data_IF_985302510095
#
_entry.id   IF_985302510095
#
_cell.length_a   1.000
_cell.length_b   1.000
_cell.length_c   1.000
_cell.angle_alpha   90.00
_cell.angle_beta   90.00
_cell.angle_gamma   90.00
#
_symmetry.space_group_name_H-M   'P 1'
#
loop_
_entity.id
_entity.type
_entity.pdbx_description
1 polymer ?
#
# COMPACT_ATOMS: atom_id res chain seq x y z
N UNK A 1 8.34 -11.99 13.69
CA UNK A 1 7.60 -11.54 12.68
C UNK A 1 8.23 -12.67 11.22
N UNK A 2 9.12 -12.96 10.38
CA UNK A 2 8.98 -13.30 9.14
C UNK A 2 8.15 -14.79 9.18
N UNK A 3 8.23 -15.81 10.29
CA UNK A 3 7.55 -16.85 10.36
C UNK A 3 6.22 -17.11 10.46
N UNK A 4 5.55 -15.76 11.33
CA UNK A 4 3.65 -15.43 10.78
C UNK A 4 3.42 -15.21 9.79
N UNK A 5 4.60 -14.17 8.85
CA UNK A 5 3.83 -13.99 7.47
C UNK A 5 4.36 -15.06 6.62
N UNK A 6 5.26 -15.94 6.73
CA UNK A 6 4.88 -17.05 5.62
C UNK A 6 3.83 -18.02 6.42
N UNK A 7 3.48 -17.97 7.57
CA UNK A 7 2.85 -19.14 8.10
C UNK A 7 1.22 -18.55 6.93
N UNK A 8 1.05 -17.48 7.95
CA UNK A 8 -0.26 -16.85 7.21
C UNK A 8 -0.49 -16.84 5.72
N UNK A 9 0.94 -16.49 4.83
CA UNK A 9 0.99 -17.00 3.47
C UNK A 9 0.78 -18.04 3.11
N UNK A 10 0.99 -19.48 3.18
CA UNK A 10 0.76 -20.61 3.54
C UNK A 10 -1.05 -20.75 4.04
N UNK A 11 -1.51 -20.27 4.39
CA UNK A 11 -2.98 -20.61 5.24
C UNK A 11 -3.71 -19.99 3.68
N UNK A 12 -3.31 -18.26 3.31
CA UNK A 12 -4.12 -17.82 2.14
C UNK A 12 -3.83 -18.55 0.99
N UNK A 13 -2.63 -19.30 0.87
CA UNK A 13 -2.67 -20.36 -0.02
C UNK A 13 -3.46 -21.65 -0.18
N UNK A 14 -3.91 -22.04 1.63
CA UNK A 14 -4.64 -22.82 1.54
C UNK A 14 -5.48 -22.71 1.38
N UNK A 15 -6.45 -21.93 1.67
CA UNK A 15 -7.50 -21.71 2.08
C UNK A 15 -7.83 -20.96 0.60
N UNK A 16 -7.57 -20.67 -0.40
CA UNK A 16 -7.61 -19.82 -1.74
C UNK A 16 -8.00 -21.01 -3.14
N UNK A 17 -9.93 -20.63 -2.78
CA UNK A 17 -10.48 -22.16 -3.76
C UNK A 17 -9.80 -22.10 -4.93
N UNK A 18 -9.61 -24.27 -4.37
CA UNK A 18 -8.89 -24.42 -5.97
C UNK A 18 -9.88 -24.03 -7.70
N UNK A 19 -10.85 -23.21 -7.28
CA UNK A 19 -11.34 -23.35 -8.66
C UNK A 19 -11.33 -21.47 -9.21
N UNK A 20 -10.68 -21.17 -8.37
CA UNK A 20 -10.39 -19.68 -8.66
C UNK A 20 -8.88 -20.26 -9.66
N UNK A 21 -8.82 -19.08 -10.60
CA UNK A 21 -8.09 -18.86 -11.94
C UNK A 21 -6.55 -18.98 -10.87
N UNK A 22 -5.33 -19.26 -11.60
CA UNK A 22 -4.13 -19.11 -10.98
C UNK A 22 -3.54 -17.77 -10.41
N UNK A 23 -4.16 -16.90 -11.86
CA UNK A 23 -3.74 -15.52 -12.03
C UNK A 23 -4.59 -14.69 -10.46
N UNK A 24 -5.95 -15.14 -10.13
CA UNK A 24 -6.51 -14.51 -9.14
C UNK A 24 -6.13 -15.00 -7.68
N UNK A 25 -6.15 -16.15 -7.96
CA UNK A 25 -5.23 -16.71 -6.24
C UNK A 25 -3.69 -15.79 -6.02
N UNK A 26 -2.66 -15.81 -7.61
CA UNK A 26 -2.02 -15.02 -7.06
C UNK A 26 -2.13 -13.15 -6.45
N UNK A 27 -3.16 -12.51 -7.26
CA UNK A 27 -3.35 -11.49 -6.78
C UNK A 27 -3.48 -11.06 -5.70
N UNK A 28 -4.51 -12.11 -5.02
CA UNK A 28 -4.94 -12.26 -3.57
C UNK A 28 -3.54 -12.15 -2.82
N UNK A 29 -3.16 -13.16 -3.22
CA UNK A 29 -1.47 -13.07 -1.84
C UNK A 29 -0.73 -11.78 -1.57
N UNK A 30 -0.34 -11.38 -3.66
CA UNK A 30 0.27 -10.74 -3.30
C UNK A 30 0.14 -9.13 -2.49
N UNK A 31 -1.76 -8.94 -2.76
CA UNK A 31 -2.36 -7.86 -2.12
C UNK A 31 -1.98 -7.65 -0.50
N UNK A 32 -2.08 -9.01 0.02
CA UNK A 32 -1.99 -9.67 1.26
C UNK A 32 -0.78 -9.24 1.50
N UNK A 33 0.19 -10.08 1.02
CA UNK A 33 1.75 -9.92 1.14
C UNK A 33 2.44 -8.37 1.40
N UNK A 34 1.77 -7.42 0.19
CA UNK A 34 2.16 -5.94 0.27
C UNK A 34 1.97 -4.84 1.58
N UNK A 35 0.53 -4.95 2.00
CA UNK A 35 -0.17 -4.69 3.11
C UNK A 35 0.37 -5.11 4.10
N UNK A 36 0.59 -6.29 4.62
CA UNK A 36 1.85 -6.88 5.74
C UNK A 36 3.05 -6.07 5.82
N UNK A 37 3.86 -5.97 4.55
CA UNK A 37 5.24 -5.36 4.31
C UNK A 37 5.01 -4.09 4.67
N UNK A 38 4.31 -3.52 4.22
CA UNK A 38 3.89 -2.06 4.39
C UNK A 38 4.44 -1.20 5.42
N UNK A 39 4.93 -0.30 5.64
CA UNK A 39 5.00 1.23 6.32
C UNK A 39 4.00 1.07 7.35
N UNK A 40 3.81 0.99 8.26
CA UNK A 40 2.61 1.05 9.42
C UNK A 40 2.74 2.59 9.81
N UNK A 41 1.24 2.56 10.13
CA UNK A 41 1.05 4.23 11.27
C UNK A 41 1.79 3.70 12.31
N UNK A 42 2.21 4.90 12.72
CA UNK A 42 3.38 4.93 14.27
C UNK A 42 4.20 4.89 13.86
N UNK A 43 4.96 4.55 13.24
CA UNK A 43 6.16 4.33 12.80
C UNK A 43 7.39 5.37 12.10
N UNK A 44 7.96 5.76 13.38
CA UNK A 44 8.73 6.90 12.71
C UNK A 44 9.49 6.36 11.14
N UNK A 45 9.98 7.13 10.24
CA UNK A 45 10.59 7.17 9.55
C UNK A 45 12.00 8.93 9.60
N UNK A 46 13.05 8.19 9.00
CA UNK A 46 13.91 8.66 8.86
C UNK A 46 13.60 9.72 7.71
N UNK A 47 14.24 11.28 7.22
CA UNK A 47 14.42 12.06 5.95
C UNK A 47 14.72 10.61 4.52
N UNK A 48 15.44 10.25 4.69
CA UNK A 48 16.07 9.02 3.69
C UNK A 48 14.84 8.18 3.02
N UNK A 49 13.98 7.92 4.20
CA UNK A 49 13.51 6.91 3.90
C UNK A 49 12.00 7.22 3.52
N UNK A 50 11.71 8.09 3.78
CA UNK A 50 10.73 8.92 3.08
C UNK A 50 11.09 9.24 1.84
N UNK A 51 12.28 9.95 1.78
CA UNK A 51 12.60 10.14 -0.03
C UNK A 51 12.50 8.72 -0.83
N UNK A 52 13.02 7.71 -0.15
CA UNK A 52 12.65 6.57 -0.72
C UNK A 52 11.90 6.00 -1.43
N UNK A 53 10.90 6.07 -0.20
CA UNK A 53 9.20 5.87 -0.12
C UNK A 53 8.50 6.56 -2.07
N UNK A 54 9.38 7.84 -1.66
CA UNK A 54 8.42 8.33 -3.00
C UNK A 54 8.94 7.92 -3.96
N UNK A 55 10.52 7.81 -4.14
CA UNK A 55 10.85 7.23 -5.33
C UNK A 55 10.70 6.76 -5.91
N UNK A 56 9.81 5.19 -4.92
CA UNK A 56 9.72 3.79 -5.16
C UNK A 56 8.13 3.83 -6.08
N UNK A 57 7.16 4.97 -4.91
CA UNK A 57 5.94 5.03 -5.98
C UNK A 57 5.83 5.84 -7.09
N UNK A 58 6.61 6.80 -7.39
CA UNK A 58 7.36 7.63 -8.69
C UNK A 58 7.40 6.37 -10.07
N UNK A 59 8.06 5.23 -9.73
CA UNK A 59 8.63 4.39 -10.49
C UNK A 59 7.15 3.61 -10.97
N UNK A 60 6.19 3.64 -10.15
CA UNK A 60 4.97 2.68 -10.61
C UNK A 60 3.88 3.55 -11.47
N UNK A 61 3.98 3.22 -12.71
CA UNK A 61 2.72 3.56 -13.41
C UNK A 61 1.36 3.85 -12.60
N UNK A 62 1.02 5.06 -12.57
CA UNK A 62 -0.85 5.05 -12.11
C UNK A 62 -0.89 4.23 -10.77
N UNK A 63 0.10 4.17 -10.44
CA UNK A 63 -0.13 4.11 -8.89
C UNK A 63 -1.07 4.99 -7.68
N UNK A 64 -1.65 5.50 -7.88
CA UNK A 64 -2.67 6.39 -7.12
C UNK A 64 -3.50 5.42 -6.17
N UNK A 65 -3.72 4.31 -6.15
CA UNK A 65 -4.65 3.61 -5.34
C UNK A 65 -3.54 2.15 -4.99
N UNK A 66 -3.83 2.19 -3.86
CA UNK A 66 -3.35 0.84 -3.24
C UNK A 66 -4.49 -0.29 -3.26
N UNK A 67 -3.43 -1.90 -3.73
CA UNK A 67 -3.99 -3.06 -4.47
C UNK A 67 -5.52 -3.58 -3.41
N UNK A 68 -5.62 -3.31 -2.22
CA UNK A 68 -6.80 -2.89 -1.65
C UNK A 68 -8.51 -1.69 -1.66
N UNK A 69 -7.60 -0.67 -3.10
CA UNK A 69 -8.84 0.32 -3.17
C UNK A 69 -8.57 2.09 -2.19
N UNK A 70 -7.43 1.49 -1.72
CA UNK A 70 -7.16 3.21 -0.65
C UNK A 70 -6.54 3.93 -1.54
N UNK A 71 -6.70 5.24 -1.68
CA UNK A 71 -5.98 6.24 -2.24
C UNK A 71 -4.68 6.32 -1.76
N UNK A 72 -3.88 6.74 -2.39
CA UNK A 72 -2.23 6.81 -1.40
C UNK A 72 -1.76 7.98 -1.22
N UNK A 73 -2.36 9.39 -2.11
CA UNK A 73 -1.81 10.67 -1.54
C UNK A 73 -2.96 11.24 -2.09
N UNK A 74 -3.32 12.46 -0.80
CA UNK A 74 -4.33 13.12 -1.34
C UNK A 74 -3.47 14.63 -2.29
N UNK A 75 -3.88 15.45 -2.89
CA UNK A 75 -3.32 16.93 -3.62
C UNK A 75 -4.25 18.06 -3.16
N UNK A 76 -3.32 18.73 -2.20
CA UNK A 76 -4.36 20.30 -1.41
C UNK A 76 -3.18 21.31 -2.42
N UNK A 77 -3.88 21.91 -3.14
CA UNK A 77 -3.33 22.77 -3.79
C UNK A 77 -3.30 24.24 -3.13
N UNK A 78 -2.18 25.15 -3.40
CA UNK A 78 -2.01 26.41 -2.19
C UNK A 78 -3.21 27.45 -2.25
N UNK A 79 -4.38 27.30 -3.64
CA UNK A 79 -5.28 27.88 -3.45
C UNK A 79 -6.10 27.18 -2.36
N UNK A 80 -6.51 25.51 -2.48
CA UNK A 80 -7.65 25.00 -1.13
C UNK A 80 -7.15 25.09 -0.17
N UNK A 81 -5.45 25.15 0.37
CA UNK A 81 -5.12 25.54 1.66
C UNK A 81 -5.46 26.74 1.97
N UNK A 82 -5.41 27.99 1.24
CA UNK A 82 -5.52 29.95 1.46
C UNK A 82 -6.94 29.32 2.36
N UNK A 83 -8.05 28.89 1.28
CA UNK A 83 -9.18 28.75 1.74
C UNK A 83 -9.93 28.31 2.91
N UNK A 84 -8.97 27.17 3.32
CA UNK A 84 -9.05 26.06 4.33
C UNK A 84 -8.89 26.87 5.94
N UNK A 85 -7.86 28.19 5.56
CA UNK A 85 -7.26 29.00 6.48
C UNK A 85 -8.28 30.57 6.50
N UNK A 86 -9.34 30.48 5.86
CA UNK A 86 -10.41 31.76 5.56
C UNK A 86 -9.02 32.81 5.05
N UNK A 87 -8.13 32.55 4.43
CA UNK A 87 -6.78 34.37 3.93
C UNK A 87 -7.37 34.65 2.20
N UNK A 88 -8.31 33.81 1.51
CA UNK A 88 -8.44 34.27 -0.19
C UNK A 88 -9.66 32.83 0.07
#
# INVERSE_FOLDING_TARGET
EARTLILDLLADCAEASRDLPLNERREKIFTSLACRGAVKANRDLTGPEVTGLCRDLDAIPHAFTCPHGRPLAVSISLYELEKMFKRR
#
